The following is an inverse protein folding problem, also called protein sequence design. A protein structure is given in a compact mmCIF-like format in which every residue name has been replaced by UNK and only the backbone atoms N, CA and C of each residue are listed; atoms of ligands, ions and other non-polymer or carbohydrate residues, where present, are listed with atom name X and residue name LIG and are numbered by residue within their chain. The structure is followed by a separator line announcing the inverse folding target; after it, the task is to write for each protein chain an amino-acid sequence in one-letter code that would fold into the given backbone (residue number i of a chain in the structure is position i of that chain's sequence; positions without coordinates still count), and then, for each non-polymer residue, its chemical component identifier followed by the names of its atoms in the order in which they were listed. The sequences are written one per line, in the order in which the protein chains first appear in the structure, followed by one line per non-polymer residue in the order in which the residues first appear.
data_IF_066422339816
#
_entry.id   IF_066422339816
#
_cell.length_a   1.000
_cell.length_b   1.000
_cell.length_c   1.000
_cell.angle_alpha   90.00
_cell.angle_beta   90.00
_cell.angle_gamma   90.00
#
_symmetry.space_group_name_H-M   'P 1'
#
loop_
_entity.id
_entity.type
_entity.pdbx_description
1 polymer ?
#
# COMPACT_ATOMS: atom_id res chain seq x y z
N UNK A 1 26.52 -52.57 33.95
CA UNK A 1 25.16 -52.45 33.16
C UNK A 1 24.64 -50.90 33.22
N UNK A 2 25.17 -50.46 32.47
CA UNK A 2 24.63 -48.43 32.82
C UNK A 2 23.88 -48.61 31.49
N UNK A 3 22.15 -48.30 32.20
CA UNK A 3 20.82 -47.71 31.15
C UNK A 3 21.21 -46.66 30.89
N UNK A 4 21.06 -46.09 29.47
CA UNK A 4 21.45 -44.66 28.50
C UNK A 4 20.35 -44.48 28.62
N UNK A 5 19.81 -43.28 29.93
CA UNK A 5 18.66 -42.11 29.29
C UNK A 5 18.88 -41.63 27.96
N UNK A 6 18.04 -41.44 26.81
CA UNK A 6 18.37 -40.73 26.03
C UNK A 6 16.18 -40.93 25.51
N UNK A 7 15.92 -40.02 26.19
CA UNK A 7 14.65 -39.43 26.05
C UNK A 7 15.03 -38.33 24.28
N UNK A 8 14.83 -38.40 23.78
CA UNK A 8 15.24 -37.37 22.42
C UNK A 8 13.65 -36.72 21.95
N UNK A 9 13.50 -35.26 22.61
CA UNK A 9 12.11 -34.61 22.63
C UNK A 9 12.24 -34.23 21.25
N UNK A 10 11.14 -35.43 20.51
CA UNK A 10 11.01 -34.65 19.13
C UNK A 10 9.80 -33.36 19.39
N UNK A 11 10.52 -31.91 19.19
CA UNK A 11 9.67 -31.04 18.93
C UNK A 11 8.61 -30.88 17.52
N UNK A 12 7.84 -30.66 17.49
CA UNK A 12 7.06 -30.89 16.31
C UNK A 12 6.58 -29.42 16.26
N UNK A 13 7.43 -28.52 15.82
CA UNK A 13 6.63 -27.48 15.08
C UNK A 13 5.81 -27.22 14.46
N UNK A 14 4.14 -27.86 14.71
CA UNK A 14 2.77 -26.80 14.09
C UNK A 14 3.07 -26.03 13.48
N UNK A 15 2.97 -25.84 12.40
CA UNK A 15 2.71 -24.33 11.78
C UNK A 15 1.86 -24.11 11.67
N UNK A 16 0.79 -23.54 11.93
CA UNK A 16 -0.49 -23.05 12.35
C UNK A 16 0.06 -22.39 10.62
N UNK A 17 -1.01 -22.47 9.57
CA UNK A 17 -0.98 -21.76 8.06
C UNK A 17 -2.43 -20.83 8.42
N UNK A 18 -2.13 -20.00 9.40
CA UNK A 18 -2.58 -18.87 9.72
C UNK A 18 -3.00 -17.96 8.71
N UNK A 19 -3.77 -17.48 7.93
CA UNK A 19 -3.67 -16.54 6.77
C UNK A 19 -3.48 -15.38 7.19
N UNK A 20 -2.81 -14.25 6.44
CA UNK A 20 -1.99 -13.08 7.41
C UNK A 20 -3.28 -12.05 6.77
N UNK A 21 -4.24 -12.59 6.18
CA UNK A 21 -5.34 -11.82 6.37
C UNK A 21 -6.44 -11.51 7.31
N UNK A 22 -6.13 -12.76 8.21
CA UNK A 22 -7.38 -13.75 9.07
C UNK A 22 -6.78 -12.63 10.62
N UNK A 23 -6.05 -12.01 10.90
CA UNK A 23 -4.84 -11.72 11.94
C UNK A 23 -5.24 -10.55 12.03
N UNK A 24 -5.35 -9.50 11.39
CA UNK A 24 -4.75 -8.16 11.22
C UNK A 24 -5.57 -7.14 11.30
N UNK A 25 -6.29 -6.16 12.24
CA UNK A 25 -7.48 -5.25 11.92
C UNK A 25 -7.53 -4.33 11.21
N UNK A 26 -8.70 -4.63 10.27
CA UNK A 26 -8.92 -3.66 9.22
C UNK A 26 -8.69 -2.16 9.34
N UNK A 27 -8.56 -2.40 10.84
CA UNK A 27 -8.06 -0.31 10.77
C UNK A 27 -6.95 -0.05 10.64
N UNK A 28 -5.52 -1.11 10.47
CA UNK A 28 -4.36 -0.40 10.10
C UNK A 28 -4.19 -0.01 8.88
N UNK A 29 -3.32 1.18 8.91
CA UNK A 29 -2.64 1.75 7.50
C UNK A 29 -2.05 0.51 6.81
N UNK A 30 -2.08 0.86 5.34
CA UNK A 30 -0.99 0.23 4.59
C UNK A 30 0.40 0.18 4.72
N UNK A 31 1.01 1.10 5.27
CA UNK A 31 2.16 1.38 6.01
C UNK A 31 2.51 0.76 7.08
N UNK A 32 1.42 0.65 8.24
CA UNK A 32 1.53 0.00 9.32
C UNK A 32 1.44 -1.68 9.02
N UNK A 33 0.27 -1.90 7.79
CA UNK A 33 0.72 -3.54 7.30
C UNK A 33 1.57 -4.14 6.95
N UNK A 34 2.70 -3.34 5.75
CA UNK A 34 3.84 -3.75 5.18
C UNK A 34 5.13 -3.60 6.45
N UNK A 35 4.76 -2.65 7.18
CA UNK A 35 5.78 -2.90 8.48
C UNK A 35 5.43 -4.16 9.32
N UNK A 36 4.64 -4.65 9.62
CA UNK A 36 4.01 -5.65 10.68
C UNK A 36 4.34 -6.92 9.82
N UNK A 37 4.17 -6.99 8.18
CA UNK A 37 4.35 -8.25 7.42
C UNK A 37 6.25 -8.60 7.17
N UNK A 38 6.34 -7.30 6.77
CA UNK A 38 8.27 -7.32 6.32
C UNK A 38 9.32 -6.86 7.35
N UNK A 39 8.81 -6.41 8.47
CA UNK A 39 10.04 -6.18 9.62
C UNK A 39 10.14 -4.53 9.11
N UNK A 40 9.99 -3.68 8.05
CA UNK A 40 10.68 -2.70 7.63
C UNK A 40 8.94 -2.09 6.75
N UNK A 41 9.24 -0.69 6.65
CA UNK A 41 8.79 0.03 5.56
C UNK A 41 9.69 1.13 5.38
N UNK A 42 9.74 1.88 4.01
CA UNK A 42 9.89 2.81 3.90
C UNK A 42 9.00 3.67 2.09
N UNK A 43 9.46 4.46 2.44
CA UNK A 43 8.78 5.42 1.23
C UNK A 43 9.33 5.92 0.34
N UNK A 44 9.62 5.74 -1.47
CA UNK A 44 10.17 6.55 -2.26
C UNK A 44 8.80 7.53 -2.86
N UNK A 45 9.01 8.81 -3.14
CA UNK A 45 8.09 9.67 -3.87
C UNK A 45 8.58 10.23 -5.11
N UNK A 46 7.93 9.34 -6.02
CA UNK A 46 8.31 9.87 -7.55
C UNK A 46 7.77 11.20 -8.02
N UNK A 47 6.55 11.43 -7.46
CA UNK A 47 6.10 12.68 -7.95
C UNK A 47 4.93 13.17 -6.85
N UNK A 48 5.26 14.92 -6.61
CA UNK A 48 4.06 15.49 -5.71
C UNK A 48 3.85 17.09 -6.49
N UNK A 49 2.79 17.40 -6.23
CA UNK A 49 2.07 18.54 -6.15
C UNK A 49 1.28 19.03 -5.28
N UNK A 50 0.55 20.16 -5.30
CA UNK A 50 -0.20 20.51 -4.42
C UNK A 50 -1.77 19.52 -4.45
N UNK A 51 -2.06 18.79 -5.22
CA UNK A 51 -3.39 17.77 -5.52
C UNK A 51 -2.75 16.59 -5.70
N UNK A 52 -1.58 15.99 -5.95
CA UNK A 52 -1.58 14.78 -6.66
C UNK A 52 -0.43 14.28 -6.23
N UNK A 53 0.19 13.25 -5.41
CA UNK A 53 1.16 12.35 -4.75
C UNK A 53 1.43 11.14 -5.77
N UNK A 54 2.47 10.49 -6.41
CA UNK A 54 2.31 9.38 -6.72
C UNK A 54 4.03 8.87 -5.99
N UNK A 55 3.87 7.81 -5.43
CA UNK A 55 4.79 7.12 -4.65
C UNK A 55 4.94 5.55 -4.84
N UNK A 56 6.21 5.01 -4.20
CA UNK A 56 6.08 3.70 -4.45
C UNK A 56 6.29 3.33 -2.33
N UNK A 57 5.89 2.29 -2.25
CA UNK A 57 6.19 1.69 -0.82
C UNK A 57 6.88 0.40 -0.61
N UNK A 58 7.48 0.41 0.29
CA UNK A 58 8.79 -0.56 -0.16
C UNK A 58 9.28 -0.90 1.74
N UNK A 59 9.45 -2.59 1.17
CA UNK A 59 10.13 -2.99 2.65
C UNK A 59 11.58 -3.45 1.96
N UNK A 60 11.87 -3.62 3.12
CA UNK A 60 13.70 -4.08 2.89
C UNK A 60 13.84 -5.41 2.67
N UNK A 61 14.35 -5.92 1.94
CA UNK A 61 14.85 -7.35 1.85
C UNK A 61 15.42 -7.83 3.03
N UNK A 62 14.91 -9.03 3.57
CA UNK A 62 15.31 -9.62 4.65
C UNK A 62 17.31 -10.43 4.50
N UNK A 63 17.31 -10.46 3.21
CA UNK A 63 18.66 -10.99 3.35
C UNK A 63 20.26 -10.26 3.01
N UNK A 64 18.93 -8.79 2.33
CA UNK A 64 20.08 -7.71 2.09
C UNK A 64 19.30 -6.72 2.19
N UNK A 65 19.25 -5.71 3.36
CA UNK A 65 18.72 -4.77 4.01
C UNK A 65 19.06 -3.00 3.42
N UNK A 66 19.58 -3.47 1.76
CA UNK A 66 19.89 -2.15 1.16
C UNK A 66 18.88 -2.04 -0.23
N UNK A 67 18.55 -3.84 -0.08
CA UNK A 67 17.76 -4.29 -1.36
C UNK A 67 16.28 -3.25 -1.15
N UNK A 68 15.50 -2.45 -1.75
CA UNK A 68 14.17 -2.32 -1.69
C UNK A 68 13.24 -3.37 -1.82
N UNK A 69 12.03 -3.80 -2.37
CA UNK A 69 10.86 -4.34 -2.40
C UNK A 69 10.17 -3.58 -2.34
N UNK A 70 9.35 -3.09 -3.59
CA UNK A 70 8.11 -2.65 -3.38
C UNK A 70 7.34 -3.26 -3.37
N UNK A 71 6.48 -3.21 -2.56
CA UNK A 71 4.91 -3.42 -1.61
C UNK A 71 3.70 -3.36 -2.66
N UNK A 72 3.74 -1.73 -2.47
CA UNK A 72 2.20 -0.95 -3.40
C UNK A 72 2.87 0.35 -3.77
N UNK A 73 2.57 0.62 -5.37
CA UNK A 73 2.90 1.97 -5.39
C UNK A 73 1.39 2.60 -5.36
N UNK A 74 1.69 3.71 -4.63
CA UNK A 74 0.03 4.37 -4.21
C UNK A 74 0.21 6.00 -5.38
N UNK A 75 -0.95 6.27 -5.55
CA UNK A 75 -1.34 7.24 -6.15
C UNK A 75 -2.11 8.25 -4.79
N UNK A 76 -1.99 9.26 -4.39
CA UNK A 76 -2.80 10.14 -3.85
C UNK A 76 -3.90 11.77 -4.38
N UNK A 77 -4.84 11.71 -4.72
CA UNK A 77 -5.53 12.78 -5.17
C UNK A 77 -5.88 13.65 -3.63
N UNK A 78 -5.52 14.60 -3.23
CA UNK A 78 -5.56 15.46 -1.84
C UNK A 78 -6.54 16.50 -2.36
N UNK A 79 -7.29 16.18 -1.44
CA UNK A 79 -8.54 16.99 -1.08
C UNK A 79 -8.03 18.32 -0.45
N UNK A 80 -9.08 19.38 -0.55
CA UNK A 80 -8.91 20.72 0.18
C UNK A 80 -8.29 20.46 1.56
N UNK A 81 -6.81 20.98 1.93
CA UNK A 81 -6.43 20.69 2.93
C UNK A 81 -7.16 21.65 4.62
N UNK A 82 -8.15 20.75 5.38
CA UNK A 82 -7.96 21.35 6.56
C UNK A 82 -7.21 20.99 7.81
N UNK A 83 -5.72 20.69 7.63
CA UNK A 83 -4.76 20.42 8.59
C UNK A 83 -3.79 21.39 8.73
N UNK A 84 -3.40 21.39 10.38
CA UNK A 84 -2.46 22.81 10.08
C UNK A 84 -1.25 22.70 9.61
N UNK A 85 -0.58 23.63 8.98
CA UNK A 85 0.46 23.92 7.96
C UNK A 85 1.83 22.98 8.28
N UNK A 86 2.04 23.02 9.51
CA UNK A 86 3.33 21.93 9.87
C UNK A 86 2.84 20.33 9.10
N UNK A 87 2.37 19.91 9.75
CA UNK A 87 1.20 18.31 9.66
C UNK A 87 1.40 18.55 7.42
N UNK A 88 0.93 19.36 7.36
CA UNK A 88 0.96 19.30 5.65
C UNK A 88 2.04 19.49 5.01
N UNK A 89 3.19 20.54 5.67
CA UNK A 89 4.08 20.57 5.14
C UNK A 89 5.49 19.22 5.14
N UNK A 90 5.14 18.48 5.91
CA UNK A 90 5.82 16.90 6.42
C UNK A 90 5.08 16.43 5.37
N UNK A 91 3.87 16.34 5.05
CA UNK A 91 3.16 15.45 3.92
C UNK A 91 4.04 15.79 2.56
N UNK A 92 4.12 16.96 2.26
CA UNK A 92 4.69 17.46 1.28
C UNK A 92 6.08 17.07 1.11
N UNK A 93 6.87 17.53 2.11
CA UNK A 93 8.04 17.28 1.85
C UNK A 93 8.26 15.56 1.68
N UNK A 94 7.23 14.79 1.54
CA UNK A 94 7.20 13.15 1.28
C UNK A 94 6.97 11.97 2.54
N UNK A 95 6.78 12.60 3.70
CA UNK A 95 6.10 11.88 5.00
C UNK A 95 5.16 10.85 4.81
N UNK A 96 5.16 9.80 5.43
CA UNK A 96 3.99 9.08 5.20
C UNK A 96 2.45 9.48 5.58
N UNK A 97 2.02 9.90 4.56
CA UNK A 97 0.80 10.58 4.99
C UNK A 97 -0.20 10.11 6.66
N UNK A 98 -0.40 8.87 6.79
CA UNK A 98 -1.51 8.38 8.24
C UNK A 98 -0.55 8.34 8.97
N UNK A 99 1.04 7.96 9.09
CA UNK A 99 1.43 8.31 10.11
C UNK A 99 2.08 9.77 10.77
N UNK A 100 1.81 10.87 9.62
CA UNK A 100 2.15 11.93 10.10
C UNK A 100 0.88 12.82 10.73
N UNK A 101 -0.50 12.40 9.97
CA UNK A 101 -1.42 12.75 10.96
C UNK A 101 -2.01 12.00 11.97
N UNK A 102 -1.50 10.73 12.67
CA UNK A 102 -1.49 10.46 13.71
C UNK A 102 -0.85 11.14 14.46
N UNK A 103 0.67 10.91 14.44
CA UNK A 103 1.67 11.42 15.14
C UNK A 103 1.15 13.43 15.47
N UNK A 104 0.08 13.85 14.79
CA UNK A 104 -0.44 14.91 14.82
C UNK A 104 -1.75 15.45 15.35
N UNK A 105 -1.93 13.96 16.33
CA UNK A 105 -3.49 14.03 16.81
C UNK A 105 -4.95 13.54 15.82
N UNK A 106 -5.00 13.44 14.69
CA UNK A 106 -5.69 12.91 13.72
C UNK A 106 -6.24 11.36 13.77
N UNK A 107 -7.30 11.22 14.17
CA UNK A 107 -7.93 9.91 13.78
C UNK A 107 -8.03 10.03 12.60
N UNK A 108 -7.91 8.17 11.73
CA UNK A 108 -8.15 8.25 10.51
C UNK A 108 -9.16 6.98 10.33
N UNK A 109 -9.90 6.88 8.97
CA UNK A 109 -11.27 6.38 8.77
C UNK A 109 -11.03 6.04 7.29
N UNK A 110 -10.75 4.59 7.02
CA UNK A 110 -10.75 4.24 5.62
C UNK A 110 -11.83 4.01 5.02
N UNK A 111 -12.34 4.68 4.28
CA UNK A 111 -13.92 4.51 3.17
C UNK A 111 -13.50 3.41 2.02
N UNK A 112 -13.89 2.02 1.85
CA UNK A 112 -13.23 1.17 0.83
C UNK A 112 -14.05 1.65 -0.04
N UNK A 113 -13.55 2.25 -1.38
CA UNK A 113 -14.75 2.09 -2.28
C UNK A 113 -14.95 1.11 -3.74
N UNK A 114 -13.75 0.89 -3.63
CA UNK A 114 -13.58 -0.45 -4.70
C UNK A 114 -12.64 -1.23 -4.91
N UNK A 115 -12.39 -2.30 -5.04
CA UNK A 115 -11.12 -3.50 -5.27
C UNK A 115 -11.47 -4.09 -6.34
N UNK A 116 -10.01 -4.18 -7.22
CA UNK A 116 -10.14 -4.02 -8.65
C UNK A 116 -9.28 -4.93 -9.18
N UNK A 117 -8.92 -5.85 -10.28
CA UNK A 117 -7.80 -6.37 -11.07
C UNK A 117 -7.25 -5.43 -11.98
N UNK A 118 -6.36 -5.25 -12.38
CA UNK A 118 -5.65 -4.88 -13.71
C UNK A 118 -4.52 -6.00 -14.01
N UNK A 119 -4.15 -5.96 -15.46
CA UNK A 119 -2.87 -6.56 -16.18
C UNK A 119 -1.79 -5.81 -16.13
N UNK A 120 -0.72 -6.19 -15.76
CA UNK A 120 0.45 -5.57 -15.79
C UNK A 120 0.87 -5.10 -17.41
N UNK A 121 0.38 -5.92 -18.21
CA UNK A 121 0.84 -5.57 -19.45
C UNK A 121 0.09 -4.48 -19.79
N UNK A 122 -0.77 -4.00 -19.46
CA UNK A 122 -1.54 -2.72 -19.77
C UNK A 122 -1.15 -1.37 -19.60
N UNK A 123 -0.06 -1.61 -18.40
CA UNK A 123 0.37 -0.53 -17.69
C UNK A 123 1.94 -0.52 -17.85
N UNK A 124 2.93 0.41 -18.89
CA UNK A 124 4.09 0.13 -18.87
C UNK A 124 4.74 -0.11 -17.48
N UNK A 125 4.47 0.79 -16.56
CA UNK A 125 5.00 1.13 -15.27
C UNK A 125 5.00 -0.28 -14.37
N UNK A 126 4.10 -1.40 -14.69
CA UNK A 126 3.85 -2.65 -13.91
C UNK A 126 4.70 -3.58 -14.88
N UNK A 127 4.94 -3.46 -16.04
CA UNK A 127 5.39 -4.57 -17.37
C UNK A 127 6.34 -5.29 -16.69
N UNK A 128 6.29 -6.60 -16.83
CA UNK A 128 6.64 -7.56 -16.48
C UNK A 128 7.53 -8.81 -17.00
N UNK A 129 7.96 -9.37 -16.92
CA UNK A 129 8.65 -10.53 -17.90
C UNK A 129 8.02 -11.92 -17.27
N UNK A 130 7.11 -11.23 -16.67
CA UNK A 130 6.63 -13.01 -16.22
C UNK A 130 5.59 -13.82 -16.84
N UNK A 131 5.77 -15.09 -16.87
CA UNK A 131 4.76 -15.59 -18.20
C UNK A 131 3.17 -16.28 -17.46
N UNK A 132 3.36 -16.08 -16.29
CA UNK A 132 2.17 -16.60 -14.91
C UNK A 132 1.07 -15.50 -15.05
N UNK A 133 0.41 -15.59 -15.55
CA UNK A 133 -1.15 -14.75 -15.24
C UNK A 133 -1.42 -14.37 -13.86
N UNK A 134 -1.29 -15.16 -12.68
CA UNK A 134 -1.42 -14.75 -11.24
C UNK A 134 -0.16 -13.70 -10.91
N UNK A 135 0.70 -13.86 -11.61
CA UNK A 135 1.91 -13.11 -10.96
C UNK A 135 1.77 -11.58 -12.44
N UNK A 136 1.24 -11.71 -13.03
CA UNK A 136 0.58 -10.06 -14.03
C UNK A 136 -0.81 -9.43 -13.57
N UNK A 137 -1.62 -10.14 -12.74
CA UNK A 137 -2.61 -10.10 -12.24
C UNK A 137 -2.52 -9.13 -11.23
N UNK A 138 -2.61 -7.88 -10.92
CA UNK A 138 -2.60 -6.73 -9.73
C UNK A 138 -3.23 -6.41 -9.02
N UNK A 139 -3.63 -6.50 -8.01
CA UNK A 139 -5.17 -6.13 -7.14
C UNK A 139 -4.81 -4.68 -6.88
N UNK A 140 -5.80 -4.09 -7.19
CA UNK A 140 -5.87 -2.17 -6.66
C UNK A 140 -6.92 -2.21 -6.00
N UNK A 141 -6.88 -1.30 -5.09
CA UNK A 141 -7.74 -0.96 -3.49
C UNK A 141 -7.79 0.72 -3.68
N UNK A 142 -9.01 0.89 -4.05
CA UNK A 142 -9.32 2.36 -3.97
C UNK A 142 -10.06 2.92 -2.74
N UNK A 143 -10.08 3.70 -2.14
CA UNK A 143 -10.36 3.93 -1.05
C UNK A 143 -10.30 5.55 -0.63
N UNK A 144 -11.31 6.29 0.07
CA UNK A 144 -11.01 8.20 0.84
C UNK A 144 -10.49 7.72 2.36
N UNK A 145 -9.80 8.82 2.15
CA UNK A 145 -9.00 8.75 3.98
C UNK A 145 -9.90 10.11 4.34
N UNK A 146 -10.86 9.47 5.03
CA UNK A 146 -11.49 10.88 5.91
C UNK A 146 -10.74 10.70 7.20
N UNK A 147 -10.21 11.97 7.84
CA UNK A 147 -9.73 12.61 8.94
C UNK A 147 -10.27 12.99 9.74
N UNK A 148 -10.19 12.96 11.29
CA UNK A 148 -11.55 13.49 12.37
C UNK A 148 -10.52 13.66 13.66
N UNK A 149 -10.52 15.07 13.87
CA UNK A 149 -10.07 15.43 15.22
C UNK A 149 -11.15 16.69 16.01
N UNK A 150 -11.49 16.10 16.95
CA UNK A 150 -12.48 16.39 17.93
C UNK A 150 -13.78 15.99 16.83
N UNK A 151 -15.17 17.05 17.41
CA UNK A 151 -15.86 16.93 16.23
C UNK A 151 -16.13 17.39 15.19
N UNK A 152 -15.09 17.60 14.43
CA UNK A 152 -14.41 17.88 12.95
C UNK A 152 -13.64 16.50 11.98
N UNK A 153 -14.66 16.86 11.24
CA UNK A 153 -14.28 15.54 9.89
C UNK A 153 -14.19 15.83 8.83
N UNK A 154 -13.43 15.39 7.98
CA UNK A 154 -12.84 15.89 6.51
C UNK A 154 -12.43 14.90 6.06
N UNK A 155 -12.72 14.72 4.50
CA UNK A 155 -12.17 14.19 3.49
C UNK A 155 -10.90 14.97 3.06
N UNK A 156 -10.05 14.02 3.24
CA UNK A 156 -8.41 14.69 3.17
C UNK A 156 -7.99 14.25 1.78
N UNK A 157 -7.98 12.67 1.77
CA UNK A 157 -7.11 12.55 0.00
C UNK A 157 -8.56 11.19 -0.70
N UNK A 158 -8.48 11.01 -1.73
CA UNK A 158 -8.59 9.54 -2.19
C UNK A 158 -7.24 9.23 -2.44
N UNK A 159 -7.21 7.66 -2.43
CA UNK A 159 -5.76 7.17 -2.90
C UNK A 159 -6.39 5.76 -3.72
N UNK A 160 -5.15 5.71 -4.45
CA UNK A 160 -5.52 4.40 -5.19
C UNK A 160 -4.18 3.78 -4.78
N UNK A 161 -3.93 2.35 -4.74
CA UNK A 161 -2.80 1.07 -4.19
C UNK A 161 -2.95 0.27 -5.75
N UNK A 162 -1.94 0.05 -5.67
CA UNK A 162 -1.84 -0.90 -6.74
C UNK A 162 -0.48 -2.17 -5.98
N UNK A 163 -1.07 -3.58 -5.45
CA UNK A 163 -0.23 -3.99 -4.83
C UNK A 163 0.59 -5.34 -5.06
N UNK A 164 1.86 -5.72 -4.94
CA UNK A 164 2.23 -6.20 -5.47
C UNK A 164 1.88 -7.28 -5.57
N UNK A 165 1.80 -8.46 -6.13
CA UNK A 165 1.27 -10.47 -5.99
C UNK A 165 1.80 -11.13 -4.98
N UNK A 166 2.89 -10.26 -4.51
CA UNK A 166 3.75 -11.56 -2.93
C UNK A 166 3.09 -10.78 -1.79
N UNK A 167 2.61 -9.45 -1.80
CA UNK A 167 1.99 -8.71 -1.30
C UNK A 167 0.51 -8.58 -0.28
N UNK A 168 -0.25 -8.42 -1.11
CA UNK A 168 -1.78 -8.52 -1.10
C UNK A 168 -2.34 -8.65 -2.50
N UNK A 169 -3.30 -9.92 -3.05
CA UNK A 169 -3.80 -10.44 -4.04
C UNK A 169 -5.24 -9.76 -3.34
N UNK A 170 -6.24 -9.70 -4.74
CA UNK A 170 -7.60 -9.61 -4.67
C UNK A 170 -8.52 -9.75 -3.78
N UNK A 171 -7.94 -11.49 -3.39
CA UNK A 171 -9.11 -12.31 -2.55
C UNK A 171 -8.61 -12.23 -1.23
N UNK A 172 -7.74 -11.72 -0.58
CA UNK A 172 -7.32 -11.18 0.05
C UNK A 172 -7.71 -9.52 0.62
N UNK A 173 -7.64 -8.53 -0.11
CA UNK A 173 -7.81 -7.64 -0.26
C UNK A 173 -9.59 -7.50 -0.12
N UNK A 174 -10.04 -7.86 -0.20
CA UNK A 174 -12.02 -8.19 -0.65
C UNK A 174 -12.01 -8.93 0.85
N UNK A 175 -11.29 -9.40 1.14
CA UNK A 175 -11.41 -10.17 2.77
C UNK A 175 -11.79 -9.23 3.91
N UNK A 176 -10.06 -8.39 3.84
CA UNK A 176 -9.44 -7.34 4.81
C UNK A 176 -10.64 -5.95 4.35
N UNK A 177 -10.94 -5.74 3.67
CA UNK A 177 -11.75 -4.37 2.78
C UNK A 177 -12.99 -4.47 2.37
N UNK A 178 -13.78 -4.97 3.02
CA UNK A 178 -15.35 -4.60 2.63
C UNK A 178 -15.91 -3.34 2.05
N UNK A 179 -16.44 -3.58 0.84
CA UNK A 179 -16.71 -2.57 -0.20
C UNK A 179 -18.00 -2.02 0.20
N UNK A 180 -18.49 -1.10 0.84
CA UNK A 180 -19.54 -0.62 1.76
C UNK A 180 -20.13 0.48 -0.29
N UNK A 181 -19.80 0.95 -0.30
CA UNK A 181 -20.67 2.07 -1.23
C UNK A 181 -19.44 2.23 -2.98
N UNK A 182 -20.04 1.63 -3.60
CA UNK A 182 -19.79 1.21 -5.20
C UNK A 182 -20.12 2.94 -5.61
N UNK A 183 -19.69 4.18 -5.43
CA UNK A 183 -19.84 5.15 -5.98
C UNK A 183 -19.05 5.28 -7.48
N UNK A 184 -19.07 6.47 -8.33
CA UNK A 184 -18.57 6.89 -9.56
C UNK A 184 -17.00 6.76 -9.31
N UNK A 185 -16.40 6.52 -8.06
CA UNK A 185 -15.15 6.12 -7.80
C UNK A 185 -14.21 5.35 -9.18
N UNK A 186 -15.10 4.43 -10.16
CA UNK A 186 -14.38 3.79 -10.96
C UNK A 186 -14.04 4.71 -11.78
N UNK A 187 -14.80 5.76 -12.46
CA UNK A 187 -14.42 6.68 -13.60
C UNK A 187 -13.07 7.77 -13.27
N UNK A 188 -13.34 8.15 -11.89
CA UNK A 188 -12.50 8.75 -11.27
C UNK A 188 -10.74 8.13 -11.22
N UNK A 189 -10.96 6.71 -11.22
CA UNK A 189 -9.87 5.77 -10.78
C UNK A 189 -9.18 5.71 -12.22
N UNK A 190 -9.95 5.58 -13.29
CA UNK A 190 -9.49 5.15 -14.73
C UNK A 190 -9.56 6.87 -15.30
N UNK A 191 -9.58 8.03 -15.03
CA UNK A 191 -8.96 9.43 -14.93
C UNK A 191 -7.68 9.58 -14.69
N UNK A 192 -7.62 9.17 -13.01
CA UNK A 192 -6.63 9.53 -13.04
C UNK A 192 -5.19 8.77 -13.74
N UNK A 193 -5.26 6.90 -13.25
CA UNK A 193 -4.37 6.37 -13.73
C UNK A 193 -3.94 7.10 -15.51
N UNK A 194 -5.17 7.20 -16.48
CA UNK A 194 -4.65 7.99 -17.70
C UNK A 194 -3.74 8.95 -17.47
N UNK A 195 -4.49 9.75 -16.56
CA UNK A 195 -3.37 11.23 -16.19
C UNK A 195 -2.46 11.15 -15.92
N UNK A 196 -2.05 9.83 -15.25
CA UNK A 196 -0.50 9.70 -14.58
C UNK A 196 0.04 9.04 -16.05
N UNK A 197 -0.30 8.44 -16.73
CA UNK A 197 0.50 7.47 -18.01
C UNK A 197 0.20 8.42 -19.46
N UNK A 198 -0.40 9.43 -19.22
CA UNK A 198 -0.38 10.29 -20.59
C UNK A 198 1.10 11.10 -20.13
N UNK A 199 0.99 11.74 -18.70
CA UNK A 199 2.15 12.39 -18.35
C UNK A 199 3.95 11.66 -18.41
N UNK A 200 4.09 12.27 -20.18
CA UNK A 200 5.36 11.62 -20.19
C UNK A 200 6.64 11.42 -19.23
N UNK A 201 6.82 12.47 -18.05
CA UNK A 201 7.24 12.84 -17.27
C UNK A 201 7.18 11.71 -15.77
N UNK A 202 6.11 11.10 -16.04
CA UNK A 202 5.78 10.38 -14.69
C UNK A 202 6.17 8.73 -15.62
N UNK A 203 6.17 8.65 -16.72
CA UNK A 203 6.78 7.36 -17.43
C UNK A 203 8.38 7.37 -17.74
N UNK A 204 8.92 8.81 -17.55
CA UNK A 204 10.31 8.98 -17.52
C UNK A 204 10.92 8.65 -16.38
N UNK A 205 10.78 9.28 -14.88
CA UNK A 205 10.78 9.12 -13.87
C UNK A 205 10.76 7.65 -13.40
N UNK A 206 10.32 7.11 -13.36
CA UNK A 206 9.80 5.65 -13.52
C UNK A 206 11.24 4.64 -14.32
N UNK A 207 10.97 5.27 -15.51
CA UNK A 207 12.06 4.22 -16.24
C UNK A 207 13.85 4.50 -15.75
N UNK A 208 14.02 5.32 -15.00
CA UNK A 208 15.39 5.92 -13.92
C UNK A 208 15.55 4.94 -13.18
N UNK A 209 14.40 5.03 -12.17
CA UNK A 209 14.65 3.83 -11.48
C UNK A 209 14.49 2.08 -11.69
N UNK A 210 13.66 2.12 -12.93
CA UNK A 210 13.65 0.99 -13.02
C UNK A 210 15.29 -0.07 -13.72
N UNK A 211 16.20 1.08 -13.78
CA UNK A 211 17.50 0.88 -14.61
C UNK A 211 18.85 0.90 -13.20
N UNK A 212 18.42 1.02 -12.40
CA UNK A 212 19.53 0.65 -11.06
C UNK A 212 19.24 -0.44 -10.43
#
# INVERSE_FOLDING_TARGET
MHLNKLILSFIFTITLNINYADTIPTSILNSERIQMKFGSYGLDVLYSNHDTRASYLYSFDNSNHKKKIYQTFAIVQFLESKIDQETQKRIDNGASIGSTLKESGWSINKINLNITRINSDEYPLFKTSETSESLRTLAVHFYKLEIKKEDKFFDYAEILEIHNSDYLNYDELIKIFPVTNSDESHKRLKSILERLFTKSDVLFMVKELNNQ
#
